data_IF_020275597174
#
_entry.id   IF_020275597174
#
_cell.length_a   1.000
_cell.length_b   1.000
_cell.length_c   1.000
_cell.angle_alpha   90.00
_cell.angle_beta   90.00
_cell.angle_gamma   90.00
#
_symmetry.space_group_name_H-M   'P 1'
#
loop_
_entity.id
_entity.type
_entity.pdbx_description
1 polymer ?
#
# COMPACT_ATOMS: atom_id res chain seq x y z
N UNK A 1 -28.13 9.24 -1.93
CA UNK A 1 -26.59 10.43 -2.09
C UNK A 1 -26.88 11.18 -0.74
N UNK A 2 -28.19 11.65 -0.48
CA UNK A 2 -28.40 11.99 0.97
C UNK A 2 -27.29 11.03 2.43
N UNK A 3 -27.54 9.85 2.76
CA UNK A 3 -27.12 9.38 3.36
C UNK A 3 -25.23 9.43 3.87
N UNK A 4 -24.55 9.71 2.53
CA UNK A 4 -23.25 10.02 2.90
C UNK A 4 -22.43 10.89 3.22
N UNK A 5 -23.62 11.83 3.21
CA UNK A 5 -23.18 13.34 3.62
C UNK A 5 -23.44 13.32 5.10
N UNK A 6 -24.51 12.99 5.54
CA UNK A 6 -24.29 12.54 6.97
C UNK A 6 -23.35 11.84 8.09
N UNK A 7 -22.91 11.06 7.56
CA UNK A 7 -21.68 10.16 7.99
C UNK A 7 -20.47 10.73 8.17
N UNK A 8 -20.08 11.43 6.88
CA UNK A 8 -18.96 12.34 7.08
C UNK A 8 -18.68 13.57 7.53
N UNK A 9 -20.16 13.59 8.33
CA UNK A 9 -20.65 14.85 8.95
C UNK A 9 -20.23 14.45 10.04
N UNK A 10 -20.85 13.61 10.87
CA UNK A 10 -20.69 13.17 12.15
C UNK A 10 -19.32 12.42 12.33
N UNK A 11 -18.28 12.24 11.35
CA UNK A 11 -17.07 11.68 11.57
C UNK A 11 -16.66 13.19 11.90
N UNK A 12 -16.41 14.08 11.00
CA UNK A 12 -16.04 15.38 11.20
C UNK A 12 -15.82 16.30 12.63
N UNK A 13 -17.27 16.17 12.87
CA UNK A 13 -17.55 16.46 14.51
C UNK A 13 -16.50 15.85 15.44
N UNK A 14 -16.59 14.29 15.50
CA UNK A 14 -15.50 13.46 16.41
C UNK A 14 -14.23 14.15 16.15
N UNK A 15 -13.48 14.43 15.46
CA UNK A 15 -12.67 15.16 15.17
C UNK A 15 -11.64 14.20 13.99
N UNK A 16 -12.29 13.24 13.66
CA UNK A 16 -11.85 12.10 12.34
C UNK A 16 -11.86 12.86 11.13
N UNK A 17 -12.35 13.73 10.74
CA UNK A 17 -12.48 14.13 9.02
C UNK A 17 -11.33 14.52 8.78
N UNK A 18 -10.83 14.40 7.17
CA UNK A 18 -9.66 14.69 6.86
C UNK A 18 -9.83 16.17 6.31
N UNK A 19 -9.10 17.01 7.41
CA UNK A 19 -9.08 18.08 7.36
C UNK A 19 -8.79 18.35 6.03
N UNK A 20 -9.79 18.56 5.08
CA UNK A 20 -9.32 20.13 3.82
C UNK A 20 -9.32 21.55 4.15
N UNK A 21 -7.92 21.93 4.60
CA UNK A 21 -7.71 23.54 4.85
C UNK A 21 -8.66 23.96 4.23
N UNK A 22 -9.53 24.79 4.84
CA UNK A 22 -10.21 26.40 4.27
C UNK A 22 -9.66 26.94 6.18
N UNK A 23 -9.05 28.04 6.05
CA UNK A 23 -8.61 29.12 6.72
C UNK A 23 -10.13 29.52 7.20
N UNK A 24 -10.14 29.62 8.43
CA UNK A 24 -10.93 31.01 8.63
C UNK A 24 -10.83 30.75 10.77
N UNK A 25 -10.11 31.37 11.29
CA UNK A 25 -9.97 32.11 13.02
C UNK A 25 -10.78 31.56 13.72
N UNK A 26 -10.16 30.59 14.83
CA UNK A 26 -10.12 31.23 16.43
C UNK A 26 -12.12 31.63 16.78
N UNK A 27 -12.18 31.23 17.27
CA UNK A 27 -12.70 31.58 18.96
C UNK A 27 -13.07 30.57 19.90
N UNK A 28 -12.31 30.54 20.76
CA UNK A 28 -12.70 29.72 21.97
C UNK A 28 -13.59 30.58 22.29
N UNK A 29 -14.89 29.89 23.33
CA UNK A 29 -15.26 29.60 24.96
C UNK A 29 -15.63 28.86 25.80
N UNK A 30 -15.38 28.79 26.82
CA UNK A 30 -15.58 28.27 27.60
C UNK A 30 -16.89 27.03 27.96
N UNK A 31 -16.92 26.20 28.24
CA UNK A 31 -18.09 25.15 28.77
C UNK A 31 -18.83 25.99 29.43
N UNK A 32 -20.28 25.93 29.21
CA UNK A 32 -20.85 26.01 30.62
C UNK A 32 -22.05 25.15 30.32
N UNK A 33 -21.91 23.96 31.07
CA UNK A 33 -22.90 22.83 30.97
C UNK A 33 -24.20 22.84 31.87
N UNK A 34 -24.98 23.13 30.48
CA UNK A 34 -26.50 23.02 30.74
C UNK A 34 -27.08 21.72 31.05
N UNK A 35 -27.19 21.14 32.48
CA UNK A 35 -28.28 20.02 32.36
C UNK A 35 -29.15 20.01 31.78
N UNK A 36 -29.59 18.99 30.52
CA UNK A 36 -30.91 18.94 30.16
C UNK A 36 -31.57 17.35 30.75
N UNK A 37 -32.49 17.82 32.00
CA UNK A 37 -33.23 17.25 32.37
C UNK A 37 -33.55 16.18 31.12
N UNK A 38 -33.79 15.21 31.40
CA UNK A 38 -34.53 13.92 31.10
C UNK A 38 -36.24 13.85 30.86
N UNK A 39 -36.37 14.17 29.50
CA UNK A 39 -37.66 14.67 28.76
C UNK A 39 -37.96 13.07 28.20
N UNK A 40 -38.82 11.86 29.15
CA UNK A 40 -39.29 10.96 28.58
C UNK A 40 -39.92 11.24 27.72
N UNK A 41 -40.23 11.12 26.56
CA UNK A 41 -41.09 11.31 25.52
C UNK A 41 -42.07 10.14 25.33
N UNK A 42 -43.09 9.51 25.83
CA UNK A 42 -44.06 8.74 25.49
C UNK A 42 -44.50 9.16 23.74
N UNK A 43 -44.23 8.36 23.44
CA UNK A 43 -44.69 8.52 21.53
C UNK A 43 -46.25 8.00 21.48
N UNK A 44 -47.02 8.49 21.57
CA UNK A 44 -48.48 8.20 20.68
C UNK A 44 -48.43 7.92 19.40
N UNK A 45 -48.80 6.64 18.55
CA UNK A 45 -48.55 6.46 17.87
C UNK A 45 -49.52 6.14 16.56
N UNK A 46 -49.95 7.67 16.49
CA UNK A 46 -51.43 7.87 15.75
C UNK A 46 -51.27 9.42 14.81
N UNK A 47 -50.19 9.48 14.41
CA UNK A 47 -50.16 10.31 13.13
C UNK A 47 -49.61 10.58 12.17
N UNK A 48 -50.00 10.41 11.13
CA UNK A 48 -49.50 10.02 9.77
C UNK A 48 -48.84 11.40 9.23
N UNK A 49 -49.22 12.16 9.72
CA UNK A 49 -48.45 13.91 9.49
C UNK A 49 -47.13 13.94 10.09
N UNK A 50 -46.83 13.61 11.13
CA UNK A 50 -45.59 13.63 11.89
C UNK A 50 -44.44 12.90 11.06
N UNK A 51 -44.47 11.84 10.53
CA UNK A 51 -43.74 11.23 9.52
C UNK A 51 -43.34 12.00 8.35
N UNK A 52 -44.37 13.11 7.77
CA UNK A 52 -43.68 13.54 6.80
C UNK A 52 -43.33 14.53 6.80
N UNK A 53 -43.77 15.62 8.35
CA UNK A 53 -42.71 16.48 8.73
C UNK A 53 -41.25 16.46 9.03
N UNK A 54 -41.47 15.10 9.68
CA UNK A 54 -39.51 14.58 9.93
C UNK A 54 -39.11 14.24 8.72
N UNK A 55 -39.31 13.66 7.46
CA UNK A 55 -39.21 13.57 6.01
C UNK A 55 -38.57 14.77 5.48
N UNK A 56 -39.61 15.84 5.59
CA UNK A 56 -39.13 16.96 5.27
C UNK A 56 -38.08 17.79 5.61
N UNK A 57 -37.88 17.87 7.08
CA UNK A 57 -37.28 18.26 8.09
C UNK A 57 -35.81 17.76 7.67
N UNK A 58 -35.39 16.55 7.20
CA UNK A 58 -34.35 15.64 7.48
C UNK A 58 -33.44 16.44 6.01
N UNK A 59 -34.80 16.82 5.02
CA UNK A 59 -33.94 16.98 3.56
C UNK A 59 -33.20 18.35 3.68
N UNK A 60 -33.15 19.40 4.78
CA UNK A 60 -32.60 20.28 5.11
C UNK A 60 -31.20 19.88 5.97
N UNK A 61 -30.46 19.96 4.90
CA UNK A 61 -29.07 19.50 5.50
C UNK A 61 -28.19 20.19 6.48
N UNK A 62 -28.58 21.42 6.49
CA UNK A 62 -28.43 22.91 7.64
C UNK A 62 -29.12 22.40 9.14
N UNK A 63 -30.15 21.72 9.27
CA UNK A 63 -30.94 21.13 10.07
C UNK A 63 -29.96 20.52 11.09
N UNK A 64 -30.05 19.19 9.61
CA UNK A 64 -29.42 17.95 10.96
C UNK A 64 -27.65 18.59 11.62
N UNK A 65 -27.03 19.27 10.30
CA UNK A 65 -25.48 19.82 10.90
C UNK A 65 -25.90 20.53 12.58
N UNK A 66 -26.64 21.86 12.15
CA UNK A 66 -27.02 22.41 13.66
C UNK A 66 -26.75 21.72 14.83
N UNK A 67 -27.71 20.50 14.53
CA UNK A 67 -28.45 19.56 15.75
C UNK A 67 -26.68 18.72 16.52
N UNK A 68 -26.15 18.35 15.29
CA UNK A 68 -25.17 17.37 15.44
C UNK A 68 -23.67 17.96 15.77
N UNK A 69 -23.77 19.68 15.72
CA UNK A 69 -22.57 20.42 16.28
C UNK A 69 -23.10 20.50 18.06
N UNK A 70 -24.20 20.67 18.45
CA UNK A 70 -24.39 20.56 19.71
C UNK A 70 -24.09 19.42 20.92
N UNK A 71 -23.99 18.22 19.98
CA UNK A 71 -24.20 17.08 20.63
C UNK A 71 -22.27 16.97 21.14
N UNK A 72 -22.50 16.18 22.38
CA UNK A 72 -20.78 15.60 22.49
C UNK A 72 -19.97 14.61 21.70
N UNK A 73 -18.49 14.93 22.00
CA UNK A 73 -18.20 13.89 21.19
C UNK A 73 -18.40 12.23 20.98
N UNK A 74 -18.55 12.15 22.81
CA UNK A 74 -19.19 10.99 23.29
C UNK A 74 -20.27 10.66 23.02
N UNK A 75 -20.77 11.01 22.42
CA UNK A 75 -22.61 11.12 22.05
C UNK A 75 -22.59 10.91 20.71
N UNK A 76 -21.72 11.18 19.77
CA UNK A 76 -21.21 10.99 18.81
C UNK A 76 -20.92 9.72 18.84
N UNK A 77 -19.86 9.29 18.89
CA UNK A 77 -19.44 7.81 18.91
C UNK A 77 -20.59 6.94 19.04
N UNK A 78 -21.50 7.16 20.25
CA UNK A 78 -22.58 6.12 20.89
C UNK A 78 -23.28 5.80 19.30
N UNK A 79 -24.12 7.19 19.20
CA UNK A 79 -24.60 7.25 18.20
C UNK A 79 -24.32 6.51 16.97
N UNK A 80 -22.93 6.81 16.72
CA UNK A 80 -21.89 6.18 15.61
C UNK A 80 -21.82 4.64 15.63
N UNK A 81 -21.81 4.51 17.36
CA UNK A 81 -21.50 2.74 17.37
C UNK A 81 -23.08 2.07 17.40
N UNK A 82 -23.83 2.61 17.52
CA UNK A 82 -24.99 1.88 17.61
C UNK A 82 -25.39 2.18 16.03
N UNK A 83 -25.27 3.15 14.81
CA UNK A 83 -25.61 2.80 13.94
C UNK A 83 -25.02 1.74 13.66
N UNK A 84 -23.71 1.67 13.36
CA UNK A 84 -22.91 0.36 13.14
C UNK A 84 -23.26 -0.85 13.63
N UNK A 85 -23.76 -0.71 14.48
CA UNK A 85 -24.39 -2.36 15.16
C UNK A 85 -25.84 -2.36 14.37
N UNK A 86 -26.20 -1.64 14.18
CA UNK A 86 -27.85 -2.14 13.57
C UNK A 86 -27.76 -1.87 11.72
N UNK A 87 -26.39 -1.34 10.94
CA UNK A 87 -26.34 -1.44 10.10
C UNK A 87 -25.13 -1.48 9.73
N UNK A 88 -24.20 -2.97 10.04
CA UNK A 88 -22.86 -3.29 9.56
C UNK A 88 -22.35 -2.40 8.17
N UNK A 89 -22.79 -2.40 7.26
CA UNK A 89 -22.33 -1.67 5.81
C UNK A 89 -21.79 -0.66 6.30
N UNK A 90 -22.31 0.21 7.10
CA UNK A 90 -21.96 1.35 7.64
C UNK A 90 -20.26 1.74 7.80
N UNK A 91 -20.06 0.46 8.68
CA UNK A 91 -18.76 0.15 9.09
C UNK A 91 -17.91 0.11 7.52
N UNK A 92 -18.20 -0.65 6.75
CA UNK A 92 -17.46 -0.96 6.01
C UNK A 92 -17.22 0.40 4.66
N UNK A 93 -18.00 1.12 4.51
CA UNK A 93 -17.77 2.41 4.05
C UNK A 93 -17.29 3.41 4.83
N UNK A 94 -17.18 3.22 6.08
CA UNK A 94 -16.59 4.22 7.21
C UNK A 94 -14.91 3.97 7.07
N UNK A 95 -14.70 2.53 6.71
CA UNK A 95 -13.94 1.88 6.51
C UNK A 95 -12.91 2.50 5.43
N UNK A 96 -14.02 2.51 4.60
CA UNK A 96 -13.67 2.73 2.74
C UNK A 96 -13.02 4.18 2.66
N UNK A 97 -13.39 4.73 3.74
CA UNK A 97 -13.47 6.41 3.60
C UNK A 97 -12.32 6.50 4.20
N UNK A 98 -11.66 5.89 5.06
CA UNK A 98 -10.83 6.28 6.00
C UNK A 98 -9.22 5.56 5.05
N UNK A 99 -9.49 4.42 4.85
CA UNK A 99 -8.38 3.75 4.37
C UNK A 99 -8.19 4.30 2.91
N UNK A 100 -9.14 4.95 2.03
CA UNK A 100 -8.62 5.27 0.66
C UNK A 100 -7.80 6.76 0.78
N UNK A 101 -7.65 7.71 1.89
CA UNK A 101 -6.60 8.93 2.01
C UNK A 101 -5.79 8.59 2.70
N UNK A 102 -5.50 7.96 3.61
CA UNK A 102 -4.32 7.83 4.78
C UNK A 102 -3.41 6.89 3.21
N UNK A 103 -2.49 7.16 2.86
CA UNK A 103 -1.43 6.31 1.79
C UNK A 103 -0.36 5.92 2.25
N UNK A 104 -0.67 4.48 2.16
CA UNK A 104 0.88 3.71 2.15
C UNK A 104 1.32 3.36 0.86
N UNK A 105 0.68 3.99 -0.22
CA UNK A 105 1.70 3.80 -1.71
C UNK A 105 2.68 4.88 -1.50
N UNK A 106 2.44 6.13 -1.01
CA UNK A 106 3.71 6.89 -1.39
C UNK A 106 4.76 6.48 -0.21
N UNK A 107 4.45 5.69 0.51
CA UNK A 107 5.63 5.04 1.27
C UNK A 107 6.16 3.98 0.63
N UNK A 108 5.93 3.13 0.29
CA UNK A 108 6.03 2.47 -0.76
C UNK A 108 6.96 2.34 -2.73
N UNK A 109 6.14 3.13 -2.48
CA UNK A 109 7.25 4.01 -4.00
C UNK A 109 8.77 4.91 -3.23
N UNK A 110 8.30 5.52 -2.62
CA UNK A 110 9.41 5.78 -1.42
C UNK A 110 11.04 4.96 -1.33
N UNK A 111 9.93 3.54 -0.33
CA UNK A 111 11.08 2.62 -0.10
C UNK A 111 11.46 2.05 -0.99
N UNK A 112 10.47 1.85 -2.28
CA UNK A 112 11.61 1.04 -3.65
C UNK A 112 12.42 1.61 -4.45
N UNK A 113 12.64 3.00 -4.22
CA UNK A 113 12.97 3.97 -4.68
C UNK A 113 14.65 4.05 -4.10
N UNK A 114 14.35 3.93 -2.70
CA UNK A 114 15.31 4.08 -1.65
C UNK A 114 16.31 2.13 -1.34
N UNK A 115 15.56 1.55 -2.06
CA UNK A 115 16.16 -0.04 -1.90
C UNK A 115 17.21 0.05 -3.21
N UNK A 116 15.91 0.40 -4.29
CA UNK A 116 16.76 0.64 -5.92
C UNK A 116 18.14 1.29 -5.60
N UNK A 117 18.12 2.42 -5.00
CA UNK A 117 19.22 3.29 -4.77
C UNK A 117 20.59 2.64 -3.80
N UNK A 118 20.12 2.00 -2.78
CA UNK A 118 21.45 1.13 -2.11
C UNK A 118 21.72 0.27 -2.63
N UNK A 119 21.18 -0.81 -3.91
CA UNK A 119 20.93 -1.76 -4.59
C UNK A 119 22.20 -1.34 -5.90
N UNK A 120 21.88 -0.53 -5.94
CA UNK A 120 22.94 0.35 -7.28
C UNK A 120 24.43 0.51 -6.53
N UNK A 121 24.30 1.58 -5.64
CA UNK A 121 25.37 1.69 -4.72
C UNK A 121 26.33 0.34 -4.14
N UNK A 122 25.86 -0.79 -3.82
CA UNK A 122 26.45 -1.92 -3.74
C UNK A 122 27.07 -2.70 -4.66
N UNK A 123 25.79 -2.91 -5.85
CA UNK A 123 26.18 -3.17 -7.06
C UNK A 123 27.44 -2.87 -8.33
N UNK A 124 27.40 -1.29 -8.26
CA UNK A 124 28.54 -0.69 -8.89
C UNK A 124 29.45 -0.21 -8.07
N UNK A 125 29.91 -0.35 -6.76
CA UNK A 125 30.72 0.37 -6.09
C UNK A 125 31.86 -0.03 -6.31
N UNK A 126 32.57 -1.07 -7.85
CA UNK A 126 33.53 -1.41 -8.13
C UNK A 126 33.94 -1.53 -9.28
N UNK A 127 32.70 -0.74 -10.03
CA UNK A 127 32.80 0.44 -11.33
C UNK A 127 34.00 0.93 -11.95
N UNK A 128 34.63 1.48 -10.85
CA UNK A 128 35.78 2.67 -10.78
C UNK A 128 37.23 1.89 -10.55
N UNK A 129 36.80 1.08 -10.45
CA UNK A 129 38.35 -0.18 -10.04
C UNK A 129 38.92 -0.63 -10.75
N UNK A 130 40.37 -1.35 -10.87
CA UNK A 130 40.55 -1.82 -11.93
C UNK A 130 40.01 -3.34 -11.89
N UNK A 131 40.04 -3.90 -13.00
CA UNK A 131 39.93 -5.35 -13.23
C UNK A 131 40.30 -6.62 -11.89
N UNK A 132 41.60 -6.36 -11.59
CA UNK A 132 41.85 -7.06 -10.64
C UNK A 132 41.02 -6.85 -9.28
N UNK A 133 41.03 -5.62 -9.15
CA UNK A 133 40.18 -5.42 -8.02
C UNK A 133 38.65 -5.97 -7.91
N UNK A 134 38.21 -5.55 -8.70
CA UNK A 134 36.91 -6.12 -9.02
C UNK A 134 36.94 -7.60 -9.32
N UNK A 135 37.80 -8.14 -9.42
CA UNK A 135 37.94 -9.82 -9.24
C UNK A 135 37.73 -9.71 -8.08
N UNK A 136 39.31 -9.61 -7.11
CA UNK A 136 39.32 -9.78 -5.42
C UNK A 136 38.06 -9.12 -4.60
N UNK A 137 37.36 -8.41 -5.23
CA UNK A 137 36.05 -8.11 -4.51
C UNK A 137 34.81 -8.64 -4.76
N UNK A 138 34.73 -8.82 -5.46
CA UNK A 138 33.30 -9.50 -6.53
C UNK A 138 32.70 -10.08 -5.33
N UNK A 139 33.19 -11.01 -4.32
CA UNK A 139 32.02 -11.66 -3.33
C UNK A 139 31.65 -10.54 -2.55
N UNK A 140 32.28 -9.76 -1.90
CA UNK A 140 31.72 -8.98 -1.29
C UNK A 140 30.59 -8.17 -1.53
N UNK A 141 30.60 -7.90 -2.77
CA UNK A 141 29.28 -7.37 -3.57
C UNK A 141 28.18 -8.16 -3.38
N UNK A 142 28.25 -9.30 -3.60
CA UNK A 142 27.25 -10.78 -3.43
C UNK A 142 27.04 -11.05 -2.24
N UNK A 143 27.73 -10.74 -1.52
CA UNK A 143 27.16 -10.85 0.04
C UNK A 143 26.25 -9.83 0.70
N UNK A 144 26.77 -8.91 0.28
CA UNK A 144 26.31 -7.31 0.25
C UNK A 144 24.64 -7.20 -0.38
N UNK A 145 24.71 -8.19 -1.46
CA UNK A 145 23.56 -7.88 -2.02
C UNK A 145 22.47 -9.07 -1.47
N UNK A 146 22.67 -9.64 -1.55
CA UNK A 146 22.21 -11.13 -0.15
C UNK A 146 21.48 -10.88 1.29
N UNK A 147 22.72 -9.55 1.90
CA UNK A 147 22.22 -8.97 3.25
C UNK A 147 20.78 -8.04 2.84
N UNK A 148 21.12 -7.64 1.72
CA UNK A 148 20.14 -6.34 1.37
C UNK A 148 18.66 -7.21 0.83
N UNK A 149 18.78 -7.95 -0.04
CA UNK A 149 17.74 -8.97 0.05
C UNK A 149 17.24 -9.54 1.02
N UNK A 150 17.83 -10.27 2.18
CA UNK A 150 17.23 -10.27 3.15
C UNK A 150 16.50 -9.60 4.19
N UNK A 151 17.00 -8.40 4.37
CA UNK A 151 16.43 -7.40 4.75
C UNK A 151 15.23 -6.89 4.36
N UNK A 152 15.45 -6.95 3.58
CA UNK A 152 14.10 -6.19 2.63
C UNK A 152 13.11 -7.36 2.72
N UNK A 153 13.14 -8.59 2.28
CA UNK A 153 12.05 -9.53 2.36
C UNK A 153 11.42 -9.66 3.51
N UNK A 154 12.13 -9.83 4.61
CA UNK A 154 11.93 -10.15 6.29
C UNK A 154 11.13 -8.46 6.34
N UNK A 155 11.08 -7.61 5.97
CA UNK A 155 10.24 -6.14 6.58
C UNK A 155 9.22 -6.25 5.76
N UNK A 156 9.12 -6.46 4.07
CA UNK A 156 8.15 -6.64 3.34
C UNK A 156 6.73 -7.24 3.44
N UNK A 157 7.56 -9.16 3.85
CA UNK A 157 7.05 -10.19 4.04
C UNK A 157 5.73 -9.61 5.59
N UNK A 158 6.61 -9.35 6.63
CA UNK A 158 5.51 -8.77 7.75
C UNK A 158 4.65 -7.70 7.38
N UNK A 159 4.89 -6.47 6.42
CA UNK A 159 4.64 -5.92 6.73
C UNK A 159 3.57 -5.18 5.42
N UNK A 160 3.72 -5.22 4.58
CA UNK A 160 3.75 -4.97 2.64
C UNK A 160 3.22 -5.74 1.79
N UNK A 161 2.37 -5.65 0.92
CA UNK A 161 1.35 -5.61 -0.10
C UNK A 161 2.41 -6.86 -1.05
N UNK A 162 2.66 -8.01 -1.46
CA UNK A 162 3.08 -9.19 -2.47
C UNK A 162 4.01 -8.59 -3.84
N UNK A 163 3.28 -7.70 -4.07
CA UNK A 163 3.85 -7.14 -5.60
C UNK A 163 4.82 -5.63 -5.06
N UNK A 164 4.86 -5.23 -3.98
CA UNK A 164 5.84 -4.52 -3.47
C UNK A 164 7.28 -5.54 -3.15
N UNK A 165 7.36 -6.46 -2.75
CA UNK A 165 8.46 -7.79 -2.84
C UNK A 165 8.91 -7.83 -4.25
N UNK A 166 7.24 -8.04 -5.00
CA UNK A 166 8.00 -9.09 -6.35
C UNK A 166 9.29 -7.84 -7.17
N UNK A 167 8.27 -6.23 -6.91
CA UNK A 167 9.12 -5.10 -7.59
C UNK A 167 10.57 -4.70 -6.75
N UNK A 168 10.83 -5.02 -6.06
CA UNK A 168 12.00 -4.89 -5.24
C UNK A 168 12.71 -6.24 -5.34
N UNK A 169 12.35 -6.96 -5.40
CA UNK A 169 12.84 -8.72 -6.33
C UNK A 169 13.89 -7.81 -7.61
N UNK A 170 13.05 -7.37 -8.82
CA UNK A 170 12.71 -7.22 -10.20
C UNK A 170 13.72 -6.14 -9.83
N UNK A 171 13.87 -5.17 -9.19
CA UNK A 171 14.71 -4.37 -8.95
C UNK A 171 16.26 -4.83 -8.68
N UNK A 172 16.47 -5.61 -7.63
CA UNK A 172 17.51 -5.94 -7.32
C UNK A 172 18.49 -6.17 -8.40
N UNK A 173 17.43 -7.51 -9.19
CA UNK A 173 18.14 -8.53 -10.15
C UNK A 173 18.45 -7.69 -11.34
N UNK A 174 17.93 -6.27 -11.48
CA UNK A 174 18.05 -5.21 -12.95
C UNK A 174 19.21 -4.68 -12.36
N UNK A 175 19.51 -3.85 -11.15
CA UNK A 175 20.63 -3.35 -10.59
C UNK A 175 22.42 -4.43 -10.80
N UNK A 176 21.64 -5.47 -10.18
CA UNK A 176 22.72 -6.63 -10.30
C UNK A 176 23.03 -7.16 -11.66
N UNK A 177 22.06 -7.37 -12.50
CA UNK A 177 22.64 -7.82 -14.31
C UNK A 177 22.91 -6.28 -14.97
N UNK A 178 22.85 -5.06 -14.24
CA UNK A 178 23.57 -3.93 -14.90
C UNK A 178 25.33 -3.91 -14.47
N UNK A 179 26.12 -4.43 -13.68
CA UNK A 179 27.15 -4.46 -13.31
C UNK A 179 28.40 -5.10 -14.48
N UNK A 180 29.15 -4.49 -14.12
CA UNK A 180 30.50 -5.03 -15.10
C UNK A 180 30.49 -6.66 -14.94
N UNK A 181 30.89 -7.24 -16.22
CA UNK A 181 31.19 -8.91 -16.96
C UNK A 181 31.60 -9.79 -15.88
N UNK A 182 32.46 -9.09 -15.02
CA UNK A 182 33.41 -10.31 -13.97
C UNK A 182 32.48 -10.21 -12.53
N UNK A 183 32.28 -8.95 -12.12
CA UNK A 183 31.17 -8.70 -10.69
C UNK A 183 29.76 -9.54 -11.10
N UNK A 184 29.38 -9.58 -12.01
CA UNK A 184 28.12 -10.32 -13.19
C UNK A 184 28.48 -11.88 -12.74
N UNK A 185 29.45 -11.86 -13.28
CA UNK A 185 29.39 -13.42 -13.50
C UNK A 185 29.48 -14.33 -11.74
N UNK A 186 30.33 -13.29 -11.15
CA UNK A 186 30.61 -13.55 -9.98
C UNK A 186 29.41 -13.55 -8.63
N UNK A 187 28.31 -12.90 -8.79
CA UNK A 187 27.17 -12.51 -8.64
C UNK A 187 25.76 -13.93 -8.61
N UNK A 188 25.89 -14.40 -10.12
CA UNK A 188 25.11 -14.95 -10.51
C UNK A 188 25.63 -16.42 -10.68
N UNK A 189 26.36 -16.80 -11.05
CA UNK A 189 27.24 -18.12 -11.71
C UNK A 189 28.18 -19.06 -9.88
N UNK A 190 28.58 -17.76 -9.52
CA UNK A 190 29.45 -18.28 -8.41
C UNK A 190 28.91 -18.35 -6.97
N UNK A 191 27.78 -17.35 -6.30
CA UNK A 191 27.63 -16.66 -5.31
C UNK A 191 26.04 -16.90 -5.21
N UNK A 192 25.44 -17.60 -6.62
CA UNK A 192 24.17 -18.33 -6.66
C UNK A 192 23.02 -17.16 -6.61
N UNK A 193 23.57 -15.62 -6.70
CA UNK A 193 22.33 -14.72 -6.18
C UNK A 193 21.08 -14.90 -6.93
N UNK A 194 21.12 -15.14 -8.09
CA UNK A 194 19.99 -15.67 -8.75
C UNK A 194 19.14 -16.42 -8.46
N UNK A 195 19.57 -17.52 -7.92
CA UNK A 195 18.65 -18.51 -7.33
C UNK A 195 17.61 -18.23 -6.07
N UNK A 196 18.90 -17.38 -5.08
CA UNK A 196 17.68 -16.37 -4.18
C UNK A 196 16.67 -16.06 -4.34
N UNK A 197 17.02 -14.74 -5.61
CA UNK A 197 16.30 -14.55 -6.45
C UNK A 197 14.53 -14.67 -6.98
N UNK A 198 14.83 -16.05 -7.40
CA UNK A 198 14.15 -16.38 -7.88
C UNK A 198 13.05 -17.47 -7.09
N UNK A 199 14.06 -17.99 -5.58
CA UNK A 199 12.84 -19.23 -5.01
C UNK A 199 12.14 -17.68 -4.12
N UNK A 200 12.77 -16.50 -3.93
CA UNK A 200 11.78 -15.70 -3.12
C UNK A 200 10.98 -15.16 -3.99
N UNK A 201 11.32 -14.91 -5.29
CA UNK A 201 10.34 -14.43 -6.07
C UNK A 201 8.94 -15.51 -6.33
N UNK A 202 9.27 -16.64 -6.25
CA UNK A 202 8.44 -17.66 -6.60
C UNK A 202 7.67 -17.76 -5.32
N UNK A 203 8.04 -17.74 -4.11
CA UNK A 203 7.52 -17.80 -2.78
C UNK A 203 6.54 -16.72 -2.51
N UNK A 204 6.67 -15.28 -3.00
CA UNK A 204 6.21 -14.37 -2.93
C UNK A 204 5.13 -14.57 -3.86
N UNK A 205 4.28 -15.06 -4.95
CA UNK A 205 3.79 -15.56 -5.97
C UNK A 205 3.01 -16.64 -5.58
N UNK A 206 3.44 -17.70 -5.08
CA UNK A 206 2.38 -18.73 -4.24
C UNK A 206 2.14 -17.99 -3.29
N UNK A 207 2.37 -17.11 -2.28
CA UNK A 207 1.55 -16.94 -0.96
C UNK A 207 1.25 -15.19 -1.07
N UNK A 208 1.04 -15.00 -2.29
CA UNK A 208 0.74 -13.79 -3.19
C UNK A 208 -1.05 -13.08 -2.42
N UNK A 209 -0.47 -12.08 -1.61
CA UNK A 209 -1.40 -11.15 -0.81
C UNK A 209 -2.03 -10.05 -1.78
N UNK A 210 -2.95 -9.55 -1.33
CA UNK A 210 -3.73 -8.55 -1.96
C UNK A 210 -3.22 -7.23 -1.17
N UNK A 211 -3.29 -5.75 -1.74
CA UNK A 211 -3.96 -5.57 -3.12
C UNK A 211 -2.65 -5.28 -3.90
N UNK A 212 -3.25 -5.58 -4.97
CA UNK A 212 -2.76 -5.60 -6.43
C UNK A 212 -2.76 -3.68 -6.59
N UNK A 213 -1.06 -3.52 -6.75
CA UNK A 213 -0.33 -2.18 -6.81
C UNK A 213 -0.69 -1.63 -8.57
N UNK A 214 -0.89 -0.56 -9.17
CA UNK A 214 -1.33 -0.16 -10.47
C UNK A 214 0.13 0.03 -11.18
N UNK A 215 0.10 -0.21 -12.47
CA UNK A 215 1.16 -0.02 -13.74
C UNK A 215 1.76 1.20 -13.26
N UNK A 216 0.98 2.28 -13.04
CA UNK A 216 1.66 3.28 -12.72
C UNK A 216 2.67 3.59 -11.72
N UNK A 217 2.36 2.71 -10.68
CA UNK A 217 3.03 2.96 -9.42
C UNK A 217 4.93 2.36 -9.69
N UNK A 218 4.70 1.01 -10.99
CA UNK A 218 6.23 0.69 -11.93
C UNK A 218 6.97 1.97 -12.28
N UNK A 219 6.01 2.77 -13.14
CA UNK A 219 5.98 3.77 -13.91
C UNK A 219 6.82 4.71 -12.95
N UNK A 220 6.52 5.23 -11.75
CA UNK A 220 6.94 6.18 -10.90
C UNK A 220 8.05 5.64 -10.66
N UNK A 221 8.35 4.14 -10.00
CA UNK A 221 9.89 3.89 -9.45
C UNK A 221 10.75 3.88 -10.70
N UNK A 222 10.53 3.14 -11.84
CA UNK A 222 11.67 2.74 -12.61
C UNK A 222 11.73 4.04 -13.79
N UNK A 223 10.78 5.13 -13.39
CA UNK A 223 10.81 6.53 -14.99
C UNK A 223 10.69 5.32 -16.59
N UNK A 224 10.29 3.88 -16.32
CA UNK A 224 10.45 3.49 -17.43
C UNK A 224 9.27 2.93 -18.26
N UNK A 225 8.65 3.58 -19.00
CA UNK A 225 7.23 3.31 -20.16
C UNK A 225 6.81 1.52 -19.97
N UNK A 226 8.12 0.94 -19.54
CA UNK A 226 8.19 -0.52 -19.72
C UNK A 226 7.42 -1.24 -18.69
N UNK A 227 6.39 -2.37 -19.62
CA UNK A 227 5.43 -3.29 -18.22
C UNK A 227 6.13 -3.95 -17.08
N UNK A 228 5.98 -4.11 -16.12
CA UNK A 228 6.79 -4.32 -15.28
C UNK A 228 7.00 -6.09 -15.24
N UNK A 229 5.89 -6.73 -15.98
CA UNK A 229 5.53 -8.13 -16.34
C UNK A 229 7.04 -8.66 -17.40
N UNK A 230 6.65 -7.61 -18.29
CA UNK A 230 7.94 -7.79 -19.42
C UNK A 230 9.56 -7.84 -19.23
N UNK A 231 9.39 -6.89 -17.73
CA UNK A 231 10.65 -6.75 -17.23
C UNK A 231 11.45 -7.93 -16.66
N UNK A 232 9.86 -8.72 -15.87
CA UNK A 232 10.36 -9.19 -15.05
C UNK A 232 11.01 -10.89 -15.93
N UNK A 233 10.27 -10.88 -17.24
CA UNK A 233 10.66 -11.82 -17.95
C UNK A 233 11.57 -11.63 -18.88
N UNK A 234 12.03 -10.99 -19.21
CA UNK A 234 13.72 -10.65 -19.55
C UNK A 234 14.36 -10.32 -18.14
N UNK A 235 14.67 -10.10 -17.42
CA UNK A 235 15.14 -9.61 -15.99
C UNK A 235 15.69 -11.99 -15.70
N UNK A 236 14.70 -12.49 -15.82
CA UNK A 236 14.60 -14.23 -15.26
C UNK A 236 15.01 -14.49 -16.41
N UNK A 237 15.16 -14.20 -17.34
CA UNK A 237 15.77 -14.56 -18.97
C UNK A 237 17.26 -14.46 -18.76
N UNK A 238 17.39 -13.25 -18.84
CA UNK A 238 19.30 -12.59 -18.19
C UNK A 238 20.01 -13.63 -17.04
N UNK A 239 19.13 -13.71 -15.67
CA UNK A 239 19.40 -14.94 -15.01
C UNK A 239 20.06 -15.69 -14.85
N UNK A 240 19.04 -16.63 -16.20
CA UNK A 240 18.87 -18.32 -16.54
C UNK A 240 20.15 -18.24 -17.25
N UNK A 241 20.25 -17.37 -17.92
CA UNK A 241 22.02 -17.21 -19.18
C UNK A 241 23.35 -17.82 -17.74
N UNK A 242 23.30 -17.13 -16.97
CA UNK A 242 24.49 -17.32 -16.17
C UNK A 242 24.28 -18.78 -14.99
N UNK A 243 23.36 -19.28 -15.20
CA UNK A 243 22.81 -20.31 -14.06
C UNK A 243 22.76 -21.81 -15.02
N UNK A 244 23.75 -21.81 -15.50
CA UNK A 244 23.47 -23.19 -16.21
C UNK A 244 23.63 -24.33 -15.98
N UNK A 245 24.09 -24.62 -14.92
CA UNK A 245 24.06 -25.51 -13.87
C UNK A 245 23.37 -25.97 -13.11
N UNK A 246 22.30 -25.04 -12.65
CA UNK A 246 21.26 -25.51 -11.43
C UNK A 246 20.29 -26.39 -12.71
N UNK A 247 20.16 -27.39 -11.54
CA UNK A 247 18.47 -28.40 -12.28
C UNK A 247 17.07 -27.77 -12.12
N UNK A 248 16.83 -26.54 -11.41
CA UNK A 248 15.66 -26.30 -11.32
C UNK A 248 15.54 -24.98 -12.18
N UNK A 249 16.14 -24.98 -13.34
CA UNK A 249 16.47 -23.70 -14.24
C UNK A 249 14.88 -23.23 -14.64
N UNK A 250 14.35 -24.38 -15.16
CA UNK A 250 12.78 -24.62 -15.29
C UNK A 250 12.02 -22.92 -14.69
N UNK A 251 12.78 -23.14 -13.25
CA UNK A 251 11.67 -21.89 -12.24
C UNK A 251 11.76 -20.53 -12.98
N UNK A 252 12.65 -20.50 -13.66
CA UNK A 252 12.99 -19.13 -14.41
C UNK A 252 12.40 -18.56 -15.12
N UNK A 253 11.71 -19.38 -15.92
CA UNK A 253 10.44 -19.39 -16.68
C UNK A 253 8.96 -19.53 -15.83
N UNK A 254 9.11 -20.35 -15.35
CA UNK A 254 7.96 -20.27 -14.58
C UNK A 254 7.55 -19.50 -13.44
N UNK A 255 8.15 -18.44 -12.64
CA UNK A 255 7.78 -16.79 -12.53
C UNK A 255 7.48 -16.13 -12.89
N UNK A 256 7.99 -15.63 -14.38
CA UNK A 256 6.83 -14.86 -15.12
C UNK A 256 5.80 -15.92 -15.61
N UNK A 257 5.31 -16.93 -15.56
CA UNK A 257 4.08 -17.71 -15.91
C UNK A 257 2.88 -17.46 -14.89
N UNK A 258 3.43 -17.84 -13.82
CA UNK A 258 2.66 -17.85 -12.29
C UNK A 258 2.10 -16.15 -12.26
N UNK A 259 3.20 -15.46 -12.49
CA UNK A 259 2.98 -13.65 -12.35
C UNK A 259 1.63 -13.38 -13.44
N UNK A 260 2.11 -13.82 -14.70
CA UNK A 260 1.00 -13.27 -15.87
C UNK A 260 -0.08 -13.41 -14.85
N UNK A 261 -0.32 -14.55 -14.30
CA UNK A 261 -1.99 -14.70 -13.97
C UNK A 261 -2.37 -13.55 -12.98
N UNK A 262 -1.39 -12.81 -12.14
CA UNK A 262 -2.02 -11.76 -11.55
C UNK A 262 -1.85 -10.55 -12.35
N UNK A 263 -1.48 -10.65 -12.94
CA UNK A 263 -1.47 -9.32 -14.01
C UNK A 263 -2.62 -9.11 -15.12
N UNK A 264 -3.13 -10.13 -15.39
CA UNK A 264 -4.73 -10.41 -16.08
C UNK A 264 -5.48 -9.82 -15.62
N UNK A 265 -5.47 -10.16 -14.16
CA UNK A 265 -6.69 -9.03 -12.99
C UNK A 265 -6.23 -7.56 -13.38
N UNK A 266 -5.62 -7.16 -14.12
CA UNK A 266 -5.43 -5.30 -13.99
C UNK A 266 -6.19 -4.68 -15.58
N UNK A 267 -6.56 -5.82 -16.34
CA UNK A 267 -6.78 -5.72 -17.66
C UNK A 267 -8.55 -5.60 -18.03
N UNK A 268 -9.18 -5.80 -17.07
CA UNK A 268 -10.33 -6.04 -16.63
C UNK A 268 -10.85 -5.64 -15.45
#
# INVERSE_FOLDING_TARGET
MANINFISLILSLIGLGTSTESDTTTNNNESSCSFLSASTCIVDPSNDEEKWLMKNNLKNDGVAHNWLNQLSSATLCQILTSAITDYPQIADYIQSYYYVERQPRREWVSELVSLTKRAKEIAHSLDRCRISDQFSRASEVADSLHLLLRQFTQDVSVHGPSQVALFGLILLAQESLNTPAEVRQQIFSHDKFGRVLILEMASVLKNFKLPLLPNEDWYQITSQKQDWLATLERVCLKMARYDVTWEYRKEYQDVPIIASRYYKHYVH
#
